data_IF_278196586380
#
_entry.id   IF_278196586380
#
_cell.length_a   1.000
_cell.length_b   1.000
_cell.length_c   1.000
_cell.angle_alpha   90.00
_cell.angle_beta   90.00
_cell.angle_gamma   90.00
#
_symmetry.space_group_name_H-M   'P 1'
#
loop_
_entity.id
_entity.type
_entity.pdbx_description
1 polymer ?
#
# COMPACT_ATOMS: atom_id res chain seq x y z
N UNK A 1 -1.76 -24.45 7.43
CA UNK A 1 -1.98 -24.86 8.61
C UNK A 1 -3.54 -23.97 9.44
N UNK A 2 -2.67 -22.91 9.43
CA UNK A 2 -3.93 -21.78 9.83
C UNK A 2 -4.95 -21.24 9.12
N UNK A 3 -4.66 -21.34 7.42
CA UNK A 3 -5.49 -21.08 7.05
C UNK A 3 -6.68 -22.46 6.64
N UNK A 4 -5.70 -23.82 6.90
CA UNK A 4 -6.63 -25.00 6.61
C UNK A 4 -7.68 -24.86 7.67
N UNK A 5 -7.11 -24.52 8.94
CA UNK A 5 -8.13 -24.68 10.16
C UNK A 5 -9.35 -23.93 10.23
N UNK A 6 -8.53 -22.27 9.75
CA UNK A 6 -9.69 -21.79 9.42
C UNK A 6 -11.25 -21.91 8.16
N UNK A 7 -10.53 -23.02 7.40
CA UNK A 7 -11.63 -23.18 6.20
C UNK A 7 -12.32 -24.01 7.07
N UNK A 8 -11.85 -24.90 7.32
CA UNK A 8 -12.49 -26.55 8.13
C UNK A 8 -13.25 -25.69 9.42
N UNK A 9 -13.12 -24.48 9.73
CA UNK A 9 -14.04 -24.08 11.25
C UNK A 9 -15.34 -23.09 10.80
N UNK A 10 -14.51 -22.51 9.29
CA UNK A 10 -16.13 -22.07 8.56
C UNK A 10 -16.96 -22.87 7.72
N UNK A 11 -16.34 -23.75 7.24
CA UNK A 11 -17.55 -24.82 6.58
C UNK A 11 -18.13 -25.41 7.44
N UNK A 12 -17.85 -25.70 9.05
CA UNK A 12 -18.89 -25.96 10.61
C UNK A 12 -19.52 -25.42 10.85
N UNK A 13 -19.52 -23.65 10.72
CA UNK A 13 -20.00 -22.55 10.83
C UNK A 13 -20.85 -22.41 9.56
N UNK A 14 -20.51 -22.73 8.67
CA UNK A 14 -21.54 -22.49 7.24
C UNK A 14 -22.99 -22.38 7.39
N UNK A 15 -23.44 -23.60 7.99
CA UNK A 15 -24.66 -23.68 7.71
C UNK A 15 -25.49 -22.62 8.81
N UNK A 16 -25.04 -22.48 9.52
CA UNK A 16 -25.58 -21.43 10.67
C UNK A 16 -25.52 -19.91 10.47
N UNK A 17 -24.02 -19.49 9.29
CA UNK A 17 -23.98 -18.31 8.93
C UNK A 17 -24.93 -17.66 8.01
N UNK A 18 -25.13 -18.56 6.68
CA UNK A 18 -26.08 -18.79 5.95
C UNK A 18 -27.80 -18.85 6.61
N UNK A 19 -28.27 -19.40 7.63
CA UNK A 19 -28.98 -19.21 8.54
C UNK A 19 -29.66 -17.94 8.64
N UNK A 20 -28.58 -16.85 9.10
CA UNK A 20 -28.59 -15.90 9.50
C UNK A 20 -27.80 -14.62 8.26
N UNK A 21 -28.43 -15.23 6.92
CA UNK A 21 -28.09 -14.54 5.58
C UNK A 21 -26.59 -14.17 5.63
N UNK A 22 -25.31 -14.35 6.72
CA UNK A 22 -24.16 -14.20 6.41
C UNK A 22 -23.39 -14.91 5.29
N UNK A 23 -23.34 -14.48 3.80
CA UNK A 23 -22.58 -15.85 2.97
C UNK A 23 -20.53 -15.20 2.92
N UNK A 24 -19.93 -16.53 3.66
CA UNK A 24 -18.58 -16.27 3.74
C UNK A 24 -18.23 -16.30 2.55
N UNK A 25 -17.37 -16.00 1.82
CA UNK A 25 -16.56 -16.34 0.94
C UNK A 25 -14.83 -16.26 1.05
N UNK A 26 -15.19 -18.02 1.58
CA UNK A 26 -13.21 -18.02 1.89
C UNK A 26 -12.12 -18.17 0.85
N UNK A 27 -12.51 -18.55 -0.27
CA UNK A 27 -11.92 -18.22 -1.51
C UNK A 27 -11.40 -17.09 -1.85
N UNK A 28 -11.89 -16.09 -1.73
CA UNK A 28 -12.06 -14.49 -2.12
C UNK A 28 -11.51 -14.40 -0.59
N UNK A 29 -11.18 -14.28 0.46
CA UNK A 29 -10.40 -14.22 1.37
C UNK A 29 -8.83 -15.18 1.38
N UNK A 30 -8.77 -16.01 0.78
CA UNK A 30 -7.49 -16.32 0.76
C UNK A 30 -6.51 -15.50 -0.37
N UNK A 31 -7.48 -15.19 -1.53
CA UNK A 31 -6.77 -14.51 -2.83
C UNK A 31 -6.38 -13.03 -1.76
N UNK A 32 -7.43 -12.31 -1.19
CA UNK A 32 -6.99 -11.23 -0.63
C UNK A 32 -5.59 -10.93 0.34
N UNK A 33 -5.57 -12.53 1.27
CA UNK A 33 -4.26 -12.45 2.08
C UNK A 33 -3.10 -12.28 1.10
N UNK A 34 -3.05 -13.40 -0.01
CA UNK A 34 -2.45 -13.61 -0.51
C UNK A 34 -1.28 -12.38 -1.26
N UNK A 35 -2.60 -11.35 -1.84
CA UNK A 35 -1.88 -10.74 -2.53
C UNK A 35 -1.50 -8.99 -1.54
N UNK A 36 -2.09 -8.83 -0.05
CA UNK A 36 -1.45 -8.27 0.66
C UNK A 36 -0.32 -8.72 1.45
N UNK A 37 0.09 -9.84 1.46
CA UNK A 37 1.06 -10.58 1.75
C UNK A 37 2.62 -10.25 0.49
N UNK A 38 1.76 -10.38 -0.61
CA UNK A 38 2.59 -10.22 -1.89
C UNK A 38 3.45 -8.63 -2.00
N UNK A 39 2.63 -7.89 -2.02
CA UNK A 39 2.29 -6.16 -1.88
C UNK A 39 3.16 -5.82 -0.98
N UNK A 40 3.04 -6.04 0.41
CA UNK A 40 3.87 -5.63 1.55
C UNK A 40 5.25 -6.17 1.32
N UNK A 41 5.94 -7.46 0.68
CA UNK A 41 7.05 -7.62 0.43
C UNK A 41 7.54 -6.69 -0.44
N UNK A 42 6.54 -6.29 -1.35
CA UNK A 42 7.61 -5.64 -2.99
C UNK A 42 7.71 -3.82 -2.08
N UNK A 43 6.39 -3.47 -1.08
CA UNK A 43 6.56 -1.99 -0.54
C UNK A 43 7.59 -2.28 0.28
N UNK A 44 8.05 -3.08 1.11
CA UNK A 44 9.35 -3.38 1.88
C UNK A 44 11.18 -3.36 1.21
N UNK A 45 10.29 -4.13 -0.48
CA UNK A 45 11.79 -3.86 -1.24
C UNK A 45 12.16 -2.63 -1.71
N UNK A 46 10.99 -1.29 -1.57
CA UNK A 46 11.34 -0.33 -2.11
C UNK A 46 11.69 0.91 -1.08
N UNK A 47 12.14 0.72 0.14
CA UNK A 47 12.32 0.98 1.05
C UNK A 47 13.58 0.64 1.13
N UNK A 48 14.72 1.99 0.96
CA UNK A 48 16.24 1.92 1.11
C UNK A 48 16.65 2.56 1.79
N UNK A 49 17.88 2.10 2.84
CA UNK A 49 18.12 2.41 3.69
C UNK A 49 19.80 2.63 3.35
N UNK A 50 20.44 4.09 3.85
CA UNK A 50 21.68 4.79 3.67
C UNK A 50 22.19 5.31 4.64
N UNK A 51 23.60 5.42 5.11
CA UNK A 51 23.94 5.96 5.75
C UNK A 51 23.42 7.39 5.91
N UNK A 52 23.19 7.95 5.41
CA UNK A 52 22.72 9.63 5.02
C UNK A 52 21.03 9.52 5.36
N UNK A 53 19.99 8.62 5.54
CA UNK A 53 19.05 8.27 5.77
C UNK A 53 18.08 7.74 5.04
N UNK A 54 16.87 6.96 5.08
CA UNK A 54 15.65 6.28 4.61
C UNK A 54 14.74 6.90 3.53
N UNK A 55 15.00 6.14 2.70
CA UNK A 55 14.17 6.55 1.02
C UNK A 55 12.90 5.84 0.61
N UNK A 56 12.23 6.31 -0.24
CA UNK A 56 10.68 5.00 -0.67
C UNK A 56 10.02 4.91 0.31
N UNK A 57 9.72 5.79 1.33
CA UNK A 57 9.21 5.58 2.46
C UNK A 57 7.36 5.59 1.42
N UNK A 58 7.26 6.75 1.34
CA UNK A 58 6.05 6.80 0.89
C UNK A 58 5.62 6.21 -0.21
N UNK A 59 6.68 6.14 -1.25
CA UNK A 59 6.45 4.88 -2.55
C UNK A 59 6.07 3.79 -1.84
N UNK A 60 6.62 2.44 -0.81
CA UNK A 60 6.12 1.75 -0.16
C UNK A 60 4.46 1.69 0.25
N UNK A 61 4.33 2.84 1.05
CA UNK A 61 3.00 3.20 1.52
C UNK A 61 1.98 3.42 0.59
N UNK A 62 2.41 3.86 -0.64
CA UNK A 62 1.60 3.92 -1.86
C UNK A 62 1.11 2.72 -3.11
N UNK A 63 2.42 2.40 -2.64
CA UNK A 63 1.80 0.75 -3.50
C UNK A 63 0.85 -0.12 -2.46
N UNK A 64 1.21 -0.61 -1.44
CA UNK A 64 0.19 -0.75 -0.62
C UNK A 64 -1.29 -0.38 -0.87
N UNK A 65 -1.25 0.49 -0.60
CA UNK A 65 -2.82 1.77 -0.40
C UNK A 65 -3.61 1.40 -1.97
N UNK A 66 -2.52 1.53 -3.27
CA UNK A 66 -3.03 1.37 -4.26
C UNK A 66 -3.88 -0.14 -4.55
N UNK A 67 -3.08 -0.96 -3.99
CA UNK A 67 -3.13 -2.87 -4.25
C UNK A 67 -4.54 -2.66 -3.10
N UNK A 68 -4.58 -2.37 -2.16
CA UNK A 68 -5.94 -2.65 -0.97
C UNK A 68 -7.05 -1.68 -2.02
N UNK A 69 -6.94 -0.69 -2.70
CA UNK A 69 -7.80 0.11 -3.33
C UNK A 69 -8.55 -0.84 -4.46
N UNK A 70 -7.49 -1.71 -5.08
CA UNK A 70 -7.52 -2.47 -6.13
C UNK A 70 -8.65 -3.64 -5.48
N UNK A 71 -8.16 -4.00 -4.59
CA UNK A 71 -8.87 -5.04 -3.65
C UNK A 71 -10.41 -4.74 -3.65
N UNK A 72 -10.52 -3.61 -2.98
CA UNK A 72 -12.27 -3.01 -2.80
C UNK A 72 -12.75 -3.09 -4.02
N UNK A 73 -12.26 -2.56 -4.95
CA UNK A 73 -12.90 -2.96 -6.39
C UNK A 73 -12.94 -4.41 -6.89
N UNK A 74 -11.98 -4.73 -6.80
CA UNK A 74 -12.16 -6.85 -7.01
C UNK A 74 -12.94 -7.59 -6.69
N UNK A 75 -13.53 -6.53 -5.15
CA UNK A 75 -14.88 -7.47 -4.60
C UNK A 75 -16.24 -6.61 -4.38
N UNK A 76 -16.13 -6.00 -5.82
CA UNK A 76 -17.50 -5.35 -5.68
C UNK A 76 -17.66 -4.07 -4.43
N UNK A 77 -17.06 -3.42 -3.72
CA UNK A 77 -17.07 -2.44 -2.81
C UNK A 77 -16.68 -1.15 -3.86
N UNK A 78 -17.60 -0.33 -4.47
CA UNK A 78 -17.05 0.49 -5.48
C UNK A 78 -17.44 1.69 -4.43
N UNK A 79 -18.13 2.03 -3.71
CA UNK A 79 -18.54 3.22 -3.17
C UNK A 79 -17.16 3.31 -2.24
N UNK A 80 -16.95 2.41 -1.41
CA UNK A 80 -15.58 2.31 -0.36
C UNK A 80 -14.74 2.34 -1.42
N UNK A 81 -14.48 2.06 -2.50
CA UNK A 81 -12.77 1.71 -3.33
C UNK A 81 -12.71 3.65 -3.89
N UNK A 82 -13.82 4.20 -4.16
CA UNK A 82 -13.62 5.91 -4.75
C UNK A 82 -13.08 6.38 -3.41
N UNK A 83 -13.72 6.44 -2.61
CA UNK A 83 -13.80 7.18 -1.27
C UNK A 83 -12.39 6.69 -0.84
N UNK A 84 -12.12 5.69 -0.46
CA UNK A 84 -10.43 5.72 -0.69
C UNK A 84 -9.30 6.27 -1.71
N UNK A 85 -9.86 5.90 -2.59
CA UNK A 85 -8.53 6.61 -3.58
C UNK A 85 -8.77 8.00 -3.63
N UNK A 86 -10.06 8.84 -3.56
CA UNK A 86 -10.61 10.11 -3.42
C UNK A 86 -9.52 10.42 -2.05
N UNK A 87 -9.75 9.81 -1.40
CA UNK A 87 -9.00 10.13 0.08
C UNK A 87 -7.73 10.21 -0.01
N UNK A 88 -6.71 9.07 -0.85
CA UNK A 88 -5.48 8.99 -0.55
C UNK A 88 -5.12 9.93 -1.47
N UNK A 89 -6.04 10.47 -2.83
CA UNK A 89 -5.41 11.44 -3.70
C UNK A 89 -5.17 12.80 -3.22
N UNK A 90 -5.98 13.01 -2.44
CA UNK A 90 -6.15 14.39 -1.24
C UNK A 90 -5.18 14.52 -0.47
N UNK A 91 -4.86 12.97 0.10
CA UNK A 91 -3.82 13.08 1.43
C UNK A 91 -2.33 13.58 0.45
N UNK A 92 -2.06 12.80 -0.47
CA UNK A 92 -0.65 12.60 -1.21
C UNK A 92 -0.80 13.92 -2.03
N UNK A 93 -1.47 14.35 -2.49
CA UNK A 93 -1.63 15.93 -3.12
C UNK A 93 -1.04 16.95 -2.64
N UNK A 94 -2.74 16.84 -1.43
CA UNK A 94 -3.09 18.12 -0.39
C UNK A 94 -1.29 18.19 0.72
N UNK A 95 -0.92 16.78 1.12
CA UNK A 95 0.30 17.08 1.61
C UNK A 95 1.52 17.73 0.88
N UNK A 96 1.61 17.88 -0.01
CA UNK A 96 2.66 18.85 -1.00
C UNK A 96 2.16 20.18 -0.62
N UNK A 97 0.55 20.49 -0.88
CA UNK A 97 0.23 21.65 -0.94
C UNK A 97 1.10 22.25 0.59
N UNK A 98 0.82 21.78 1.81
CA UNK A 98 0.79 21.61 2.75
C UNK A 98 2.39 22.01 3.15
N UNK A 99 2.81 21.35 2.73
CA UNK A 99 4.43 21.29 2.77
C UNK A 99 4.77 22.33 1.80
N UNK A 100 4.53 23.35 1.01
CA UNK A 100 4.87 24.04 -0.21
C UNK A 100 4.57 25.11 0.92
N UNK A 101 4.09 25.41 1.90
CA UNK A 101 3.19 26.09 2.89
C UNK A 101 4.12 26.40 3.47
N UNK A 102 4.48 25.43 4.44
CA UNK A 102 5.86 25.33 4.97
C UNK A 102 7.14 25.78 4.78
N UNK A 103 7.38 26.26 3.98
CA UNK A 103 8.70 26.18 2.93
C UNK A 103 9.85 25.82 3.83
N UNK A 104 10.56 24.60 3.97
CA UNK A 104 11.81 24.17 4.16
C UNK A 104 12.52 23.65 2.88
N UNK A 105 13.14 24.41 2.17
CA UNK A 105 14.41 24.65 1.05
C UNK A 105 14.70 23.80 1.37
N UNK A 106 14.62 22.34 0.69
CA UNK A 106 15.84 21.47 1.14
C UNK A 106 16.74 21.87 -0.17
N UNK A 107 17.96 22.08 0.36
CA UNK A 107 19.35 22.59 0.06
C UNK A 107 19.51 22.24 -1.41
N UNK A 108 20.66 22.96 -1.96
CA UNK A 108 20.81 22.51 -3.25
C UNK A 108 21.34 21.30 -3.49
N UNK A 109 20.97 20.51 -4.96
CA UNK A 109 21.79 19.13 -5.76
C UNK A 109 24.00 19.66 -5.10
N UNK A 110 24.28 18.77 -4.86
CA UNK A 110 25.65 18.62 -4.76
C UNK A 110 26.28 19.38 -6.82
N UNK A 111 26.77 20.63 -6.78
CA UNK A 111 27.46 21.06 -7.64
C UNK A 111 28.56 19.91 -8.26
N UNK A 112 28.29 19.15 -8.96
CA UNK A 112 29.00 18.27 -9.58
C UNK A 112 30.56 19.25 -9.77
N UNK A 113 31.36 19.17 -8.67
CA UNK A 113 32.87 19.30 -8.52
C UNK A 113 33.45 18.49 -9.46
N UNK A 114 33.59 18.41 -10.77
CA UNK A 114 33.92 16.83 -11.58
C UNK A 114 34.28 17.39 -12.62
N UNK A 115 33.83 18.60 -13.54
CA UNK A 115 34.91 19.17 -14.44
C UNK A 115 36.23 19.50 -14.50
N UNK A 116 36.70 19.89 -13.22
CA UNK A 116 38.19 20.23 -13.33
C UNK A 116 39.53 19.67 -13.48
N UNK A 117 39.31 18.17 -13.11
CA UNK A 117 39.61 16.87 -13.26
C UNK A 117 39.82 16.39 -14.57
N UNK A 118 39.58 16.34 -15.52
CA UNK A 118 39.66 15.95 -16.76
C UNK A 118 40.32 17.07 -17.91
N UNK A 119 41.12 18.51 -17.30
CA UNK A 119 41.75 19.24 -18.25
C UNK A 119 43.12 19.50 -17.49
N UNK A 120 43.67 18.70 -17.08
CA UNK A 120 45.08 18.78 -17.20
C UNK A 120 46.08 17.71 -16.66
#
# INVERSE_FOLDING_TARGET
ILQDALYLQALSLGPQLAAQGIAVNLERQRIIAQVVTGVGFLGAGTILKTSSGIYGLTTAATLFLAAMIGICFGIGFYVLGIVLSLFSLIFLTGFRKLLDLTTIRHTKSPEIIGSEIVEK
#
